data_IF_709660946204
#
_entry.id   IF_709660946204
#
_cell.length_a   1.000
_cell.length_b   1.000
_cell.length_c   1.000
_cell.angle_alpha   90.00
_cell.angle_beta   90.00
_cell.angle_gamma   90.00
#
_symmetry.space_group_name_H-M   'P 1'
#
loop_
_entity.id
_entity.type
_entity.pdbx_description
1 polymer ?
#
# COMPACT_ATOMS: atom_id res chain seq x y z
N UNK A 1 15.34 17.46 76.66
CA UNK A 1 13.89 17.82 76.44
C UNK A 1 14.59 18.04 74.77
N UNK A 2 14.50 16.46 74.19
CA UNK A 2 15.25 16.41 72.85
C UNK A 2 14.75 15.71 72.12
N UNK A 3 13.35 16.18 71.00
CA UNK A 3 12.67 15.37 70.14
C UNK A 3 13.20 14.69 69.38
N UNK A 4 13.00 13.17 69.26
CA UNK A 4 13.51 12.59 67.95
C UNK A 4 12.33 12.60 66.78
N UNK A 5 12.95 13.27 65.61
CA UNK A 5 12.12 13.76 64.95
C UNK A 5 13.11 12.61 63.43
N UNK A 6 13.82 12.20 63.35
CA UNK A 6 14.57 11.21 62.57
C UNK A 6 14.61 10.32 61.92
N UNK A 7 13.41 9.78 61.73
CA UNK A 7 12.89 8.56 61.59
C UNK A 7 12.01 8.62 60.08
N UNK A 8 11.48 9.58 60.06
CA UNK A 8 10.49 9.59 58.35
C UNK A 8 10.76 9.80 57.31
N UNK A 9 12.24 10.66 57.02
CA UNK A 9 12.82 10.91 55.68
C UNK A 9 13.42 9.95 55.38
N UNK A 10 13.44 8.75 56.14
CA UNK A 10 14.62 7.52 55.05
C UNK A 10 12.89 6.67 53.93
N UNK A 11 11.78 7.06 54.92
CA UNK A 11 10.39 5.86 54.53
C UNK A 11 10.40 7.11 53.07
N UNK A 12 9.97 8.35 53.19
CA UNK A 12 9.86 8.88 52.09
C UNK A 12 10.66 8.79 51.19
N UNK A 13 12.04 9.03 51.25
CA UNK A 13 12.98 8.47 50.04
C UNK A 13 12.65 7.17 49.46
N UNK A 14 12.90 5.74 49.91
CA UNK A 14 12.53 4.55 49.64
C UNK A 14 11.00 4.81 48.72
N UNK A 15 9.93 5.22 49.14
CA UNK A 15 8.77 5.76 48.40
C UNK A 15 9.05 6.17 47.26
N UNK A 16 9.76 7.45 47.15
CA UNK A 16 9.97 8.61 45.84
C UNK A 16 11.25 7.55 44.91
N UNK A 17 11.43 6.81 45.43
CA UNK A 17 12.67 5.80 44.69
C UNK A 17 12.16 4.52 43.78
N UNK A 18 11.12 4.11 44.85
CA UNK A 18 10.63 2.86 44.09
C UNK A 18 9.21 3.53 42.84
N UNK A 19 8.77 5.07 43.19
CA UNK A 19 8.09 5.72 42.36
C UNK A 19 8.15 5.88 41.07
N UNK A 20 9.87 6.37 40.87
CA UNK A 20 10.69 6.97 39.81
C UNK A 20 10.75 5.62 38.54
N UNK A 21 11.17 4.63 39.85
CA UNK A 21 11.62 3.15 39.06
C UNK A 21 10.30 2.70 38.45
N UNK A 22 9.04 2.83 38.65
CA UNK A 22 7.84 2.31 38.18
C UNK A 22 8.01 3.26 36.93
N UNK A 23 8.11 4.50 37.11
CA UNK A 23 7.57 5.86 35.82
C UNK A 23 8.89 5.14 35.10
N UNK A 24 9.68 4.98 35.19
CA UNK A 24 10.81 4.70 34.01
C UNK A 24 10.53 3.56 33.17
N UNK A 25 9.79 2.39 34.31
CA UNK A 25 10.07 1.02 32.98
C UNK A 25 8.63 0.88 32.54
N UNK A 26 7.63 2.11 32.90
CA UNK A 26 6.32 2.77 32.31
C UNK A 26 7.03 3.11 30.39
N UNK A 27 7.81 3.95 30.56
CA UNK A 27 8.67 4.78 29.58
C UNK A 27 8.90 3.95 28.93
N UNK A 28 9.83 3.13 29.41
CA UNK A 28 10.82 2.02 28.50
C UNK A 28 9.98 1.36 27.68
N UNK A 29 8.56 0.70 28.55
CA UNK A 29 7.72 -0.05 27.61
C UNK A 29 7.01 0.31 26.84
N UNK A 30 6.56 1.64 27.21
CA UNK A 30 6.12 2.18 25.74
C UNK A 30 6.44 2.34 24.58
N UNK A 31 7.80 2.82 24.88
CA UNK A 31 8.78 3.10 23.58
C UNK A 31 9.35 1.87 22.83
N UNK A 32 9.70 0.59 23.75
CA UNK A 32 9.82 -0.62 23.09
C UNK A 32 8.41 -0.86 21.80
N UNK A 33 7.45 -0.98 22.93
CA UNK A 33 6.25 -1.42 22.06
C UNK A 33 6.00 -0.88 20.83
N UNK A 34 5.95 0.70 20.91
CA UNK A 34 5.96 1.10 19.73
C UNK A 34 7.15 1.02 18.58
N UNK A 35 8.12 1.15 18.93
CA UNK A 35 9.13 0.60 17.68
C UNK A 35 9.10 -1.09 17.21
N UNK A 36 8.76 -1.81 18.37
CA UNK A 36 8.36 -3.26 17.84
C UNK A 36 7.68 -2.82 16.45
N UNK A 37 6.50 -2.71 16.61
CA UNK A 37 5.11 -2.22 15.61
C UNK A 37 5.90 -1.69 14.33
N UNK A 38 6.55 -0.64 14.27
CA UNK A 38 7.02 -0.42 13.29
C UNK A 38 8.13 -1.21 12.52
N UNK A 39 9.47 -2.34 13.31
CA UNK A 39 9.68 -2.72 12.76
C UNK A 39 8.87 -4.30 12.04
N UNK A 40 7.95 -4.85 12.64
CA UNK A 40 6.92 -5.80 11.86
C UNK A 40 6.75 -5.10 10.87
N UNK A 41 5.54 -3.84 10.78
CA UNK A 41 5.64 -3.58 9.60
C UNK A 41 6.04 -2.98 8.64
N UNK A 42 7.66 -2.90 9.06
CA UNK A 42 8.47 -2.46 8.01
C UNK A 42 8.75 -3.53 7.45
N UNK A 43 9.18 -4.52 7.99
CA UNK A 43 10.04 -5.74 7.66
C UNK A 43 8.89 -6.33 6.77
N UNK A 44 7.61 -6.59 7.29
CA UNK A 44 6.79 -7.36 6.17
C UNK A 44 5.73 -6.53 4.68
N UNK A 45 5.94 -5.25 4.71
CA UNK A 45 6.32 -4.63 3.78
C UNK A 45 7.48 -4.43 2.95
N UNK A 46 8.85 -4.79 3.59
CA UNK A 46 9.98 -5.27 2.98
C UNK A 46 9.57 -6.57 2.20
N UNK A 47 9.36 -7.39 2.70
CA UNK A 47 8.64 -8.87 1.71
C UNK A 47 7.88 -8.33 1.23
N UNK A 48 6.83 -7.50 1.10
CA UNK A 48 6.02 -7.53 0.12
C UNK A 48 6.55 -6.45 -0.98
N UNK A 49 7.41 -6.20 -1.24
CA UNK A 49 8.38 -5.24 -1.90
C UNK A 49 8.65 -6.08 -3.36
N UNK A 50 8.35 -7.49 -3.21
CA UNK A 50 8.19 -7.90 -4.55
C UNK A 50 6.83 -7.99 -5.82
N UNK A 51 5.91 -6.96 -5.32
CA UNK A 51 5.24 -6.81 -6.59
C UNK A 51 6.26 -5.77 -7.47
N UNK A 52 5.74 -6.15 -8.87
CA UNK A 52 6.42 -5.41 -9.84
C UNK A 52 5.70 -4.74 -11.35
N UNK A 53 5.50 -4.02 -11.67
CA UNK A 53 5.38 -2.87 -13.32
C UNK A 53 5.48 -3.97 -14.07
N UNK A 54 5.32 -4.93 -14.84
CA UNK A 54 6.07 -4.97 -15.94
C UNK A 54 5.61 -4.50 -17.39
N UNK A 55 6.94 -4.03 -17.23
CA UNK A 55 7.10 -3.06 -18.63
C UNK A 55 8.11 -3.19 -19.39
N UNK A 56 7.91 -4.54 -19.84
CA UNK A 56 8.83 -5.56 -21.23
C UNK A 56 7.30 -5.29 -22.37
N UNK A 57 8.40 -4.92 -23.39
CA UNK A 57 7.24 -4.46 -24.62
C UNK A 57 6.27 -5.11 -25.14
N UNK A 58 6.30 -6.73 -25.02
CA UNK A 58 5.27 -7.51 -25.14
C UNK A 58 4.03 -6.99 -24.50
N UNK A 59 4.20 -6.57 -23.55
CA UNK A 59 3.06 -6.93 -22.55
C UNK A 59 2.81 -5.66 -21.10
N UNK A 60 3.33 -4.12 -21.95
CA UNK A 60 3.78 -2.93 -21.37
C UNK A 60 2.58 -2.01 -20.73
N UNK A 61 2.52 -2.04 -19.51
CA UNK A 61 1.55 -1.34 -18.90
C UNK A 61 1.51 0.05 -19.68
N UNK A 62 -0.03 0.38 -19.77
CA UNK A 62 -0.39 1.56 -20.78
C UNK A 62 -1.50 2.29 -20.77
N UNK A 63 -1.39 3.49 -21.53
CA UNK A 63 -2.96 4.01 -20.86
C UNK A 63 -3.55 3.75 -22.36
N UNK A 64 -4.79 3.70 -22.11
CA UNK A 64 -5.91 3.68 -23.36
C UNK A 64 -6.82 4.66 -23.42
N UNK A 65 -6.74 5.42 -24.60
CA UNK A 65 -7.85 6.46 -24.68
C UNK A 65 -9.06 6.22 -25.75
N UNK A 66 -10.05 5.99 -25.43
CA UNK A 66 -11.04 5.76 -26.16
C UNK A 66 -12.23 7.40 -26.38
N UNK A 67 -12.15 7.60 -27.79
CA UNK A 67 -13.71 8.62 -28.00
C UNK A 67 -14.66 8.39 -28.10
N UNK A 68 -15.83 8.72 -27.33
CA UNK A 68 -17.17 8.76 -27.47
C UNK A 68 -18.25 9.51 -27.59
N UNK A 69 -17.98 10.01 -28.61
CA UNK A 69 -18.99 10.97 -29.32
C UNK A 69 -18.06 12.44 -28.39
N UNK A 70 -17.09 12.50 -28.82
CA UNK A 70 -16.32 13.90 -28.34
C UNK A 70 -16.26 13.20 -26.64
N UNK A 71 -16.27 12.61 -26.18
CA UNK A 71 -15.78 12.57 -24.33
C UNK A 71 -14.90 11.25 -25.07
N UNK A 72 -13.72 11.99 -24.26
CA UNK A 72 -12.51 11.50 -23.53
C UNK A 72 -12.21 10.28 -22.74
N UNK A 73 -12.68 9.12 -22.79
CA UNK A 73 -12.81 7.90 -21.55
C UNK A 73 -11.19 7.33 -21.28
N UNK A 74 -10.90 7.32 -20.15
CA UNK A 74 -9.26 7.28 -20.22
C UNK A 74 -9.57 5.56 -19.38
N UNK A 75 -8.52 4.49 -19.87
CA UNK A 75 -8.10 3.32 -19.66
C UNK A 75 -6.69 3.30 -19.05
N UNK A 76 -6.41 2.62 -17.99
CA UNK A 76 -5.22 2.03 -17.33
C UNK A 76 -5.08 0.71 -17.84
N UNK A 77 -4.19 -0.17 -18.72
CA UNK A 77 -4.08 -1.61 -18.38
C UNK A 77 -2.48 -1.68 -17.75
N UNK A 78 -2.89 -2.26 -16.68
CA UNK A 78 -1.02 -2.82 -15.80
C UNK A 78 -1.00 -3.97 -15.87
N UNK A 79 0.23 -4.56 -16.25
CA UNK A 79 0.75 -6.10 -15.92
C UNK A 79 1.30 -5.68 -14.57
N UNK A 80 0.97 -6.41 -13.66
CA UNK A 80 1.46 -6.71 -12.35
C UNK A 80 2.27 -8.24 -12.01
N UNK A 81 3.22 -7.61 -11.61
CA UNK A 81 4.18 -9.35 -11.39
C UNK A 81 4.17 -9.09 -9.67
N UNK A 82 4.15 -10.48 -9.50
CA UNK A 82 4.34 -10.34 -7.86
C UNK A 82 5.87 -11.58 -7.75
N UNK A 83 6.45 -11.36 -6.76
CA UNK A 83 8.12 -12.45 -6.60
C UNK A 83 7.45 -13.73 -6.08
N UNK A 84 8.61 -14.45 -5.92
CA UNK A 84 8.18 -16.02 -5.00
C UNK A 84 7.52 -15.92 -3.74
N UNK A 85 8.27 -14.46 -3.11
CA UNK A 85 7.76 -14.67 -1.41
C UNK A 85 6.22 -14.76 -1.16
N UNK A 86 5.66 -15.31 -0.25
CA UNK A 86 4.64 -15.42 0.14
C UNK A 86 4.43 -14.55 1.60
N UNK A 87 3.75 -13.63 1.01
CA UNK A 87 2.99 -12.94 1.98
C UNK A 87 1.42 -12.99 1.41
N UNK A 88 0.54 -11.98 2.71
CA UNK A 88 -1.21 -12.14 2.91
C UNK A 88 -1.55 -10.92 1.79
N UNK A 89 -1.29 -10.60 0.96
CA UNK A 89 -1.70 -9.39 -0.20
C UNK A 89 -3.23 -9.05 -0.22
N UNK A 90 -3.75 -8.67 0.24
CA UNK A 90 -5.53 -8.50 0.64
C UNK A 90 -5.49 -7.32 -0.51
N UNK A 91 -4.96 -6.17 -0.93
CA UNK A 91 -5.49 -5.17 -1.97
C UNK A 91 -3.91 -4.76 -2.55
N UNK A 92 -3.95 -4.14 -3.70
CA UNK A 92 -3.22 -3.11 -4.22
C UNK A 92 -3.54 -1.82 -4.41
N UNK A 93 -3.05 -0.87 -3.81
CA UNK A 93 -3.27 0.87 -4.02
C UNK A 93 -2.43 1.04 -5.46
N UNK A 94 -3.33 1.50 -6.06
CA UNK A 94 -2.29 2.43 -7.31
C UNK A 94 -2.92 2.96 -7.21
N UNK A 95 -1.11 4.51 -7.37
CA UNK A 95 -1.34 5.72 -7.11
C UNK A 95 -1.37 6.03 -9.34
N UNK A 96 -2.04 7.23 -9.39
CA UNK A 96 -2.55 7.67 -10.76
C UNK A 96 -2.16 8.94 -10.78
N UNK A 97 -1.05 9.43 -11.05
CA UNK A 97 -0.65 10.53 -11.17
C UNK A 97 -1.29 11.46 -13.06
N UNK A 98 -1.60 12.67 -12.98
CA UNK A 98 -2.45 12.88 -14.25
C UNK A 98 -2.43 14.66 -14.01
N UNK A 99 -2.15 15.12 -14.90
CA UNK A 99 -1.96 16.87 -14.92
C UNK A 99 -1.43 18.06 -13.64
N UNK A 100 -0.38 17.69 -12.98
CA UNK A 100 0.05 17.60 -11.81
C UNK A 100 -1.01 17.67 -10.26
N UNK A 101 -1.86 16.34 -10.68
CA UNK A 101 -2.84 15.81 -9.34
C UNK A 101 -2.43 14.43 -9.47
N UNK A 102 -3.05 13.63 -8.33
CA UNK A 102 -2.81 12.58 -8.05
C UNK A 102 -4.13 11.96 -7.64
N UNK A 103 -4.83 10.58 -7.68
CA UNK A 103 -5.63 10.00 -7.18
C UNK A 103 -5.34 8.44 -7.41
N UNK A 104 -5.87 7.71 -6.10
CA UNK A 104 -5.74 6.34 -5.42
C UNK A 104 -6.78 5.61 -6.01
N UNK A 105 -6.47 3.97 -6.59
CA UNK A 105 -7.80 2.81 -6.73
C UNK A 105 -7.05 2.43 -6.21
N UNK A 106 -8.07 0.85 -5.83
CA UNK A 106 -7.76 0.35 -5.29
C UNK A 106 -7.95 -1.45 -5.86
N UNK A 107 -7.22 -1.97 -6.36
CA UNK A 107 -7.51 -2.87 -6.37
C UNK A 107 -7.55 -4.12 -5.88
N UNK A 108 -8.78 -5.19 -5.43
CA UNK A 108 -9.37 -5.83 -5.18
C UNK A 108 -10.51 -6.69 -5.65
N UNK A 109 -10.75 -8.15 -4.90
CA UNK A 109 -12.09 -8.27 -5.46
C UNK A 109 -13.43 -7.64 -5.28
N UNK A 110 -13.57 -7.89 -6.45
CA UNK A 110 -15.11 -6.64 -6.63
C UNK A 110 -14.79 -5.08 -6.46
N UNK A 111 -13.94 -4.62 -6.83
CA UNK A 111 -13.52 -3.47 -7.27
C UNK A 111 -14.44 -2.75 -8.86
N UNK A 112 -15.08 -1.82 -8.13
CA UNK A 112 -16.09 -0.90 -9.49
C UNK A 112 -15.12 -0.35 -10.00
N UNK A 113 -14.56 -0.39 -10.62
CA UNK A 113 -13.33 0.62 -11.70
C UNK A 113 -12.49 -0.36 -11.54
N UNK A 114 -12.12 -1.75 -11.50
CA UNK A 114 -11.09 -2.33 -12.26
C UNK A 114 -11.72 -3.62 -12.83
N UNK A 115 -11.20 -4.38 -14.31
CA UNK A 115 -12.00 -4.89 -14.77
C UNK A 115 -10.78 -6.26 -15.38
N UNK A 116 -10.94 -7.36 -15.08
CA UNK A 116 -10.33 -8.03 -15.76
C UNK A 116 -10.21 -7.86 -17.52
N UNK A 117 -9.05 -7.89 -17.88
CA UNK A 117 -8.83 -7.60 -19.76
C UNK A 117 -9.43 -8.58 -20.39
N UNK A 118 -9.40 -9.63 -20.08
CA UNK A 118 -9.81 -10.98 -20.98
C UNK A 118 -11.35 -10.63 -21.20
N UNK A 119 -12.40 -10.32 -19.88
CA UNK A 119 -13.53 -10.52 -19.63
C UNK A 119 -13.88 -9.93 -18.46
N UNK A 120 -14.69 -8.71 -18.97
CA UNK A 120 -15.34 -8.00 -17.59
C UNK A 120 -16.08 -8.33 -16.34
N UNK A 121 -16.78 -9.71 -16.94
CA UNK A 121 -17.66 -10.55 -16.23
C UNK A 121 -16.99 -11.68 -15.03
N UNK A 122 -14.90 -11.78 -15.36
CA UNK A 122 -14.01 -12.31 -14.62
C UNK A 122 -13.79 -11.35 -13.46
N UNK A 123 -14.07 -12.19 -12.43
CA UNK A 123 -13.63 -11.65 -10.89
C UNK A 123 -12.14 -11.49 -10.82
N UNK A 124 -12.37 -9.77 -10.08
CA UNK A 124 -10.55 -9.95 -10.16
C UNK A 124 -10.06 -10.01 -9.33
N UNK A 125 -8.78 -10.76 -9.23
CA UNK A 125 -7.77 -11.56 -8.30
C UNK A 125 -6.41 -10.94 -8.27
N UNK A 126 -6.20 -11.14 -6.96
CA UNK A 126 -4.50 -10.40 -6.62
C UNK A 126 -3.58 -11.85 -7.98
N UNK A 127 -2.39 -11.05 -8.15
CA UNK A 127 -1.55 -11.82 -8.13
C UNK A 127 -1.04 -12.92 -6.77
N UNK A 128 -1.00 -14.08 -7.69
CA UNK A 128 -0.43 -15.39 -6.69
C UNK A 128 1.36 -15.02 -6.32
N UNK A 129 2.00 -15.76 -5.97
CA UNK A 129 3.28 -15.89 -5.72
C UNK A 129 3.89 -16.13 -6.96
N UNK A 130 4.75 -15.87 -7.80
CA UNK A 130 5.17 -15.98 -8.89
C UNK A 130 4.43 -16.10 -9.92
N UNK A 131 3.43 -14.94 -10.02
CA UNK A 131 2.47 -15.04 -11.04
C UNK A 131 2.34 -13.42 -11.45
N UNK A 132 1.91 -13.19 -12.61
CA UNK A 132 1.71 -12.41 -13.44
C UNK A 132 -0.04 -12.14 -13.63
N UNK A 133 -0.75 -10.44 -13.08
CA UNK A 133 -2.14 -10.54 -13.25
C UNK A 133 -2.25 -9.29 -14.25
N UNK A 134 -3.40 -9.14 -15.10
CA UNK A 134 -3.74 -8.10 -15.57
C UNK A 134 -4.65 -7.39 -15.37
N UNK A 135 -4.72 -5.91 -15.42
CA UNK A 135 -5.97 -5.23 -14.70
C UNK A 135 -6.14 -3.94 -15.71
N UNK A 136 -7.45 -4.23 -15.83
CA UNK A 136 -7.99 -2.68 -16.57
C UNK A 136 -8.65 -1.69 -15.53
N UNK A 137 -8.10 -0.41 -15.08
CA UNK A 137 -8.65 -0.11 -14.71
C UNK A 137 -9.21 1.34 -14.98
N UNK A 138 -10.50 2.00 -14.94
CA UNK A 138 -11.82 2.75 -15.55
C UNK A 138 -11.20 3.99 -14.81
N UNK A 139 -10.00 4.76 -15.13
CA UNK A 139 -9.59 6.08 -14.56
C UNK A 139 -10.63 7.54 -14.79
N UNK A 140 -11.50 7.17 -15.73
CA UNK A 140 -12.98 8.00 -16.16
C UNK A 140 -13.47 7.88 -15.28
N UNK A 141 -14.22 6.64 -14.95
CA UNK A 141 -14.90 6.38 -13.66
C UNK A 141 -14.46 6.51 -12.23
N UNK A 142 -13.31 7.15 -11.91
CA UNK A 142 -12.61 7.23 -11.07
C UNK A 142 -12.76 8.62 -10.98
N UNK A 143 -13.29 9.90 -12.00
CA UNK A 143 -13.29 10.68 -11.75
C UNK A 143 -12.19 11.60 -12.68
N UNK A 144 -11.26 10.68 -13.42
CA UNK A 144 -10.17 11.14 -13.88
C UNK A 144 -10.53 12.02 -15.36
N UNK A 145 -10.90 13.08 -15.37
CA UNK A 145 -10.68 13.84 -17.35
C UNK A 145 -9.44 13.77 -17.66
N UNK A 146 -8.28 13.36 -17.44
CA UNK A 146 -7.30 13.91 -18.03
C UNK A 146 -6.01 12.40 -18.35
N UNK A 147 -5.23 12.39 -19.49
CA UNK A 147 -4.55 11.36 -19.52
C UNK A 147 -3.22 11.12 -18.31
N UNK A 148 -3.44 9.84 -17.71
CA UNK A 148 -2.66 9.56 -16.73
C UNK A 148 -1.54 9.19 -17.41
N UNK A 149 -0.72 10.13 -16.83
CA UNK A 149 0.98 9.99 -17.09
C UNK A 149 2.11 8.71 -16.53
N UNK A 150 1.74 8.53 -15.05
CA UNK A 150 2.82 7.67 -14.74
C UNK A 150 1.79 6.84 -13.12
N UNK A 151 2.37 5.80 -13.13
CA UNK A 151 1.19 5.12 -12.12
C UNK A 151 2.48 4.20 -11.43
N UNK A 152 2.14 4.96 -9.55
CA UNK A 152 2.73 4.08 -8.83
C UNK A 152 2.15 2.45 -8.61
N UNK A 153 2.39 1.58 -7.79
CA UNK A 153 1.93 0.25 -7.01
C UNK A 153 2.34 0.61 -5.47
N UNK A 154 1.44 0.31 -5.01
CA UNK A 154 1.60 0.02 -3.48
C UNK A 154 1.02 -1.17 -2.47
N UNK A 155 1.48 -2.12 -2.23
CA UNK A 155 0.77 -3.61 -1.68
C UNK A 155 0.00 -3.15 0.06
N UNK A 156 -0.98 -3.59 -0.19
CA UNK A 156 -2.04 -3.39 1.06
C UNK A 156 -1.83 -5.00 1.78
N UNK A 157 -1.21 -5.07 2.75
CA UNK A 157 -0.99 -6.75 3.59
C UNK A 157 -1.52 -6.58 5.09
N UNK A 158 -1.78 -7.88 5.24
CA UNK A 158 -2.32 -8.08 7.00
C UNK A 158 -0.98 -8.21 7.54
N UNK A 159 -0.86 -7.05 8.95
CA UNK A 159 0.20 -6.96 10.11
C UNK A 159 -0.46 -7.36 10.81
N UNK A 160 -0.47 -8.74 11.54
CA UNK A 160 -1.23 -9.47 12.78
C UNK A 160 -2.38 -9.00 12.52
N UNK A 161 -3.42 -8.40 13.36
CA UNK A 161 -5.16 -7.80 13.00
C UNK A 161 -5.40 -6.76 11.79
N UNK A 162 -4.04 -5.71 11.70
CA UNK A 162 -4.45 -4.55 10.75
C UNK A 162 -3.94 -4.85 9.21
N UNK A 163 -4.99 -3.80 8.34
CA UNK A 163 -4.01 -3.70 6.73
C UNK A 163 -3.06 -2.84 7.39
N UNK A 164 -2.69 -2.67 6.45
CA UNK A 164 -1.42 -1.90 6.34
C UNK A 164 -0.80 -1.65 4.88
N UNK A 165 -1.11 -0.36 4.67
CA UNK A 165 -0.25 0.23 3.08
C UNK A 165 0.95 0.19 3.20
N UNK A 166 1.86 -0.39 2.21
CA UNK A 166 3.02 -0.08 2.40
C UNK A 166 3.38 1.18 1.65
N UNK A 167 4.95 1.58 1.36
CA UNK A 167 5.10 2.55 0.49
C UNK A 167 4.95 1.90 -0.71
N UNK A 168 4.85 2.84 -1.67
CA UNK A 168 4.90 2.76 -3.49
C UNK A 168 6.44 1.96 -3.77
N UNK A 169 6.51 1.44 -4.22
CA UNK A 169 7.58 0.14 -4.40
C UNK A 169 8.41 0.23 -5.96
N UNK A 170 7.47 0.44 -7.13
CA UNK A 170 7.45 0.61 -8.47
C UNK A 170 6.25 1.58 -8.86
N UNK A 171 7.14 2.44 -9.81
CA UNK A 171 6.48 3.72 -10.52
C UNK A 171 7.21 3.80 -11.65
N UNK A 172 6.30 3.78 -12.51
CA UNK A 172 6.24 4.06 -13.91
C UNK A 172 5.28 4.88 -14.76
N UNK A 173 6.07 5.98 -15.90
CA UNK A 173 5.26 7.02 -16.75
C UNK A 173 4.73 5.83 -17.86
N UNK A 174 3.44 6.10 -17.95
CA UNK A 174 2.56 5.35 -18.89
C UNK A 174 2.96 5.56 -20.14
N UNK A 175 3.26 4.98 -21.31
CA UNK A 175 3.48 5.57 -22.86
C UNK A 175 1.70 5.47 -23.03
N UNK A 176 0.97 6.01 -24.53
CA UNK A 176 -0.01 5.23 -24.89
C UNK A 176 -0.13 3.65 -25.44
N UNK A 177 -1.08 2.72 -25.34
CA UNK A 177 -1.13 1.64 -26.05
C UNK A 177 -0.83 1.84 -27.51
N UNK A 178 -0.04 1.21 -27.70
CA UNK A 178 0.34 0.62 -29.40
C UNK A 178 -1.37 0.58 -30.35
N UNK A 179 -1.96 1.04 -30.94
CA UNK A 179 -3.05 0.87 -31.85
C UNK A 179 -3.95 -0.83 -31.96
N UNK A 180 -3.02 -1.65 -32.21
CA UNK A 180 -3.34 -3.37 -32.43
C UNK A 180 -3.12 -3.68 -30.99
N UNK A 181 -3.79 -2.99 -29.81
CA UNK A 181 -3.77 -3.75 -28.49
C UNK A 181 -5.75 -3.69 -28.61
N UNK A 182 -5.72 -5.64 -28.63
CA UNK A 182 -7.16 -5.73 -29.04
C UNK A 182 -7.12 -6.71 -27.62
N UNK A 183 -8.32 -6.36 -26.80
CA UNK A 183 -9.09 -7.26 -25.49
C UNK A 183 -9.22 -8.57 -26.42
N UNK A 184 -8.82 -9.60 -26.20
CA UNK A 184 -9.68 -10.75 -27.04
C UNK A 184 -10.50 -11.48 -26.36
#
# INVERSE_FOLDING_TARGET
MIMNKKAVSALIATVLLIGITVVAAGVIFVVVNSMTKTIKTTQACQDAAGLSLNTDEEYKSCLLEFDNNGVKNYYVFLQLGRDEKSYELNAIQVHLSYAGSSSTVEIKPNASNVYNPTDRNIPIRLPNANGDESYLIDASASGINYPVSRVGIAPIITVGTTLETCKVYDEVDLPKCAPSFTFT
#
